data_IF_386136546659
#
_entry.id   IF_386136546659
#
_cell.length_a   1.000
_cell.length_b   1.000
_cell.length_c   1.000
_cell.angle_alpha   90.00
_cell.angle_beta   90.00
_cell.angle_gamma   90.00
#
_symmetry.space_group_name_H-M   'P 1'
#
loop_
_entity.id
_entity.type
_entity.pdbx_description
1 polymer ?
#
# COMPACT_ATOMS: atom_id res chain seq x y z
N UNK A 1 13.21 -9.53 31.86
CA UNK A 1 13.84 -8.67 31.94
C UNK A 1 15.31 -8.22 30.94
N UNK A 2 16.35 -9.15 31.08
CA UNK A 2 17.43 -9.40 30.25
C UNK A 2 17.07 -9.88 28.90
N UNK A 3 16.22 -11.04 28.24
CA UNK A 3 15.58 -11.36 27.13
C UNK A 3 14.37 -10.03 26.41
N UNK A 4 14.51 -9.10 26.81
CA UNK A 4 13.24 -8.14 26.20
C UNK A 4 14.28 -7.03 25.96
N UNK A 5 15.38 -7.05 26.64
CA UNK A 5 16.33 -5.87 26.25
C UNK A 5 17.34 -6.64 24.68
N UNK A 6 17.07 -7.53 24.70
CA UNK A 6 18.29 -8.46 23.92
C UNK A 6 17.60 -8.27 22.54
N UNK A 7 16.08 -8.66 22.20
CA UNK A 7 15.02 -8.27 21.40
C UNK A 7 15.01 -7.40 20.16
N UNK A 8 16.64 -7.05 19.96
CA UNK A 8 16.46 -5.97 19.25
C UNK A 8 15.82 -5.63 17.88
N UNK A 9 15.37 -6.64 17.63
CA UNK A 9 15.13 -6.72 16.14
C UNK A 9 13.15 -7.18 16.15
N UNK A 10 12.23 -6.62 15.73
CA UNK A 10 10.97 -6.96 15.99
C UNK A 10 11.13 -7.47 14.85
N UNK A 11 10.60 -8.95 14.98
CA UNK A 11 10.49 -10.14 13.60
C UNK A 11 9.20 -9.55 12.77
N UNK A 12 9.86 -9.28 11.64
CA UNK A 12 8.91 -8.86 10.49
C UNK A 12 8.49 -10.45 9.89
N UNK A 13 6.67 -10.16 10.79
CA UNK A 13 6.05 -11.45 9.73
C UNK A 13 5.06 -10.89 8.55
N UNK A 14 5.23 -11.17 7.40
CA UNK A 14 4.64 -11.21 6.58
C UNK A 14 3.58 -12.25 5.90
N UNK A 15 2.83 -12.01 5.25
CA UNK A 15 1.82 -13.04 4.88
C UNK A 15 0.92 -12.64 3.42
N UNK A 16 0.63 -13.80 2.81
CA UNK A 16 -0.39 -13.43 1.68
C UNK A 16 -1.79 -13.97 1.70
N UNK A 17 -2.97 -13.22 0.97
CA UNK A 17 -3.79 -13.75 1.03
C UNK A 17 -4.51 -13.37 -0.25
N UNK A 18 -4.06 -14.56 -1.57
CA UNK A 18 -4.46 -14.34 -2.80
C UNK A 18 -5.22 -15.76 -3.21
N UNK A 19 -6.04 -15.48 -4.53
CA UNK A 19 -6.84 -16.43 -4.94
C UNK A 19 -5.82 -17.98 -5.23
N UNK A 20 -6.05 -19.04 -5.25
CA UNK A 20 -5.58 -20.51 -5.04
C UNK A 20 -4.98 -21.10 -4.31
N UNK A 21 -5.55 -20.12 -2.82
CA UNK A 21 -5.16 -21.20 -1.47
C UNK A 21 -6.50 -21.72 -0.67
N UNK A 22 -6.19 -22.84 0.29
CA UNK A 22 -7.26 -23.46 1.13
C UNK A 22 -7.30 -21.84 1.74
N UNK A 23 -9.13 -21.77 2.06
CA UNK A 23 -9.31 -20.78 3.36
C UNK A 23 -8.94 -21.32 4.93
N UNK A 24 -8.94 -22.56 5.26
CA UNK A 24 -8.22 -23.20 6.38
C UNK A 24 -7.16 -22.30 6.52
N UNK A 25 -6.18 -22.65 5.91
CA UNK A 25 -4.93 -22.17 5.98
C UNK A 25 -5.07 -21.05 6.28
N UNK A 26 -5.22 -19.78 5.22
CA UNK A 26 -5.24 -18.53 5.36
C UNK A 26 -5.50 -18.02 6.66
N UNK A 27 -6.68 -18.48 7.01
CA UNK A 27 -7.50 -18.50 8.65
C UNK A 27 -6.19 -18.34 9.85
N UNK A 28 -5.51 -19.82 9.56
CA UNK A 28 -4.83 -19.96 10.19
C UNK A 28 -3.11 -19.52 10.67
N UNK A 29 -3.42 -18.70 9.56
CA UNK A 29 -2.14 -17.59 9.65
C UNK A 29 -2.51 -16.17 10.05
N UNK A 30 -3.82 -15.81 9.52
CA UNK A 30 -4.36 -14.91 10.11
C UNK A 30 -3.88 -14.62 11.71
N UNK A 31 -4.66 -15.98 12.25
CA UNK A 31 -4.75 -16.18 14.00
C UNK A 31 -3.07 -16.01 14.24
N UNK A 32 -2.30 -16.38 13.87
CA UNK A 32 -0.85 -16.42 14.29
C UNK A 32 -0.38 -14.64 14.31
N UNK A 33 -1.12 -14.23 13.98
CA UNK A 33 -0.53 -12.34 13.95
C UNK A 33 0.17 -12.40 12.49
N UNK A 34 0.53 -11.48 11.70
CA UNK A 34 1.16 -10.50 10.83
C UNK A 34 1.31 -9.61 11.04
N UNK A 35 1.92 -8.80 10.49
CA UNK A 35 2.50 -7.19 10.47
C UNK A 35 2.22 -7.07 9.47
N UNK A 36 2.36 -8.03 8.27
CA UNK A 36 2.25 -7.30 6.74
C UNK A 36 1.31 -8.09 5.88
N UNK A 37 -0.01 -7.95 5.66
CA UNK A 37 -0.41 -8.80 4.87
C UNK A 37 -0.64 -7.84 3.41
N UNK A 38 -0.60 -8.43 2.41
CA UNK A 38 -0.86 -8.67 1.14
C UNK A 38 -1.91 -9.39 0.29
N UNK A 39 -2.75 -8.60 0.00
CA UNK A 39 -3.89 -9.23 -0.41
C UNK A 39 -4.33 -8.91 -1.64
N UNK A 40 -5.11 -9.60 -2.16
CA UNK A 40 -6.37 -9.40 -3.47
C UNK A 40 -7.56 -8.43 -2.91
N UNK A 41 -8.32 -7.44 -3.40
CA UNK A 41 -9.69 -6.69 -2.73
C UNK A 41 -10.60 -7.84 -2.55
N UNK A 42 -10.74 -8.16 -3.69
CA UNK A 42 -11.85 -9.48 -3.59
C UNK A 42 -11.43 -10.36 -1.86
N UNK A 43 -10.25 -11.26 -1.94
CA UNK A 43 -9.90 -12.02 -1.02
C UNK A 43 -9.94 -11.21 0.08
N UNK A 44 -9.30 -9.74 0.17
CA UNK A 44 -9.04 -9.02 1.32
C UNK A 44 -11.13 -8.83 2.09
N UNK A 45 -11.71 -8.90 1.54
CA UNK A 45 -13.23 -8.16 1.95
C UNK A 45 -13.49 -9.82 2.54
N UNK A 46 -13.50 -10.53 1.84
CA UNK A 46 -14.11 -12.10 2.35
C UNK A 46 -13.58 -12.40 2.86
N UNK A 47 -12.25 -11.87 3.75
CA UNK A 47 -11.68 -12.46 5.26
C UNK A 47 -11.61 -11.56 5.86
N UNK A 48 -12.08 -10.03 5.70
CA UNK A 48 -12.54 -9.16 6.66
C UNK A 48 -14.22 -9.08 7.13
N UNK A 49 -14.66 -9.35 6.28
CA UNK A 49 -16.19 -10.78 6.74
C UNK A 49 -16.23 -11.66 7.67
N UNK A 50 -15.18 -12.63 7.15
CA UNK A 50 -15.54 -13.91 8.17
C UNK A 50 -14.31 -14.58 8.69
N UNK A 51 -13.26 -13.12 9.25
CA UNK A 51 -12.35 -14.02 9.93
C UNK A 51 -12.60 -12.72 10.87
N UNK A 52 -12.75 -13.43 11.84
CA UNK A 52 -13.11 -12.23 13.05
C UNK A 52 -11.36 -11.65 14.01
N UNK A 53 -10.29 -12.39 14.24
CA UNK A 53 -9.14 -12.55 13.89
C UNK A 53 -8.54 -10.85 13.43
N UNK A 54 -8.89 -10.98 12.36
CA UNK A 54 -8.75 -9.85 11.28
C UNK A 54 -9.23 -7.77 11.78
N UNK A 55 -10.96 -8.55 12.14
CA UNK A 55 -11.23 -7.28 12.30
C UNK A 55 -11.06 -7.10 13.62
N UNK A 56 -10.62 -7.82 14.90
CA UNK A 56 -10.28 -7.48 16.15
C UNK A 56 -9.45 -6.42 15.95
N UNK A 57 -8.17 -7.29 15.59
CA UNK A 57 -6.84 -6.41 14.90
C UNK A 57 -6.83 -5.05 14.15
N UNK A 58 -8.11 -4.55 13.33
CA UNK A 58 -8.16 -3.39 12.74
C UNK A 58 -9.04 -2.43 13.97
N UNK A 59 -10.30 -3.14 14.51
CA UNK A 59 -10.87 -2.14 15.74
C UNK A 59 -9.84 -1.89 16.90
N UNK A 60 -9.31 -3.44 16.78
CA UNK A 60 -7.25 -2.43 18.16
C UNK A 60 -6.85 -0.99 17.92
N UNK A 61 -6.93 -0.67 16.64
CA UNK A 61 -5.66 0.02 16.17
C UNK A 61 -4.70 -0.75 15.69
N UNK A 62 -4.63 -1.77 15.23
CA UNK A 62 -3.49 -2.10 14.76
C UNK A 62 -3.17 -1.80 13.39
N UNK A 63 -4.56 -1.62 12.90
CA UNK A 63 -3.86 -1.09 11.43
C UNK A 63 -3.53 0.29 11.28
N UNK A 64 -1.79 0.37 10.72
CA UNK A 64 -1.15 1.90 10.42
C UNK A 64 -1.11 2.44 9.28
N UNK A 65 -1.30 1.38 8.71
CA UNK A 65 -1.51 1.70 6.71
C UNK A 65 -1.79 1.05 5.78
N UNK A 66 -2.09 1.51 5.12
CA UNK A 66 -2.70 1.19 3.57
C UNK A 66 -2.52 1.50 2.23
N UNK A 67 -1.58 0.50 1.36
CA UNK A 67 -1.26 1.25 0.38
C UNK A 67 -1.71 0.00 -0.76
N UNK A 68 -2.64 0.78 -1.79
CA UNK A 68 -2.54 0.74 -3.04
C UNK A 68 -1.66 0.74 -3.87
N UNK A 69 -0.95 -0.31 -4.14
CA UNK A 69 -0.68 -0.50 -5.59
C UNK A 69 -1.27 -0.67 -6.40
N UNK A 70 -0.12 -0.26 -7.61
CA UNK A 70 -0.42 -0.49 -9.38
C UNK A 70 -2.02 0.35 -9.49
N UNK A 71 -2.75 1.37 -8.73
CA UNK A 71 -3.89 1.44 -8.31
C UNK A 71 -5.00 1.33 -9.67
N UNK A 72 -4.03 1.93 -11.05
CA UNK A 72 -4.92 1.80 -12.48
C UNK A 72 -4.95 0.42 -12.52
N UNK A 73 -4.40 -0.54 -12.19
CA UNK A 73 -4.09 -1.74 -12.34
C UNK A 73 -5.94 -2.21 -11.79
N UNK A 74 -5.75 -1.89 -11.12
CA UNK A 74 -6.50 -2.07 -9.85
C UNK A 74 -8.15 -1.66 -10.41
N UNK A 75 -8.04 -0.63 -11.34
CA UNK A 75 -9.42 0.07 -11.60
C UNK A 75 -9.59 -0.17 -13.15
N UNK A 76 -9.39 -0.96 -13.85
CA UNK A 76 -9.27 -1.49 -15.40
C UNK A 76 -9.49 -2.84 -14.67
N UNK A 77 -9.20 -3.75 -13.75
CA UNK A 77 -9.43 -4.96 -13.47
C UNK A 77 -11.04 -4.80 -13.03
N UNK A 78 -11.33 -3.79 -12.47
CA UNK A 78 -12.93 -3.87 -12.33
C UNK A 78 -12.90 -3.75 -10.31
N UNK A 79 -11.83 -3.82 -10.07
CA UNK A 79 -11.90 -4.00 -8.34
C UNK A 79 -12.59 -2.85 -7.60
N UNK A 80 -12.36 -1.48 -8.47
CA UNK A 80 -13.13 -0.04 -7.91
C UNK A 80 -13.96 -0.24 -6.50
N UNK A 81 -15.16 -0.99 -6.47
CA UNK A 81 -16.15 -1.03 -5.94
C UNK A 81 -16.00 -2.50 -4.81
N UNK A 82 -14.88 -2.63 -5.09
CA UNK A 82 -14.20 -3.88 -4.09
C UNK A 82 -13.54 -2.73 -2.81
N UNK A 83 -12.33 -1.93 -3.81
CA UNK A 83 -11.91 -1.25 -2.71
C UNK A 83 -12.94 -0.22 -2.00
N UNK A 84 -13.80 0.41 -2.68
CA UNK A 84 -14.40 1.66 -1.93
C UNK A 84 -15.02 0.73 -0.47
N UNK A 85 -16.13 -0.56 -0.88
CA UNK A 85 -16.22 -1.72 0.13
C UNK A 85 -15.18 -1.86 0.99
N UNK A 86 -13.69 -1.81 0.82
CA UNK A 86 -13.05 -2.35 1.88
C UNK A 86 -12.66 -0.93 2.59
N UNK A 87 -11.99 0.09 2.48
CA UNK A 87 -12.61 1.38 3.14
C UNK A 87 -13.76 1.76 3.90
N UNK A 88 -14.70 1.34 3.39
CA UNK A 88 -15.81 1.38 4.44
C UNK A 88 -16.09 0.56 5.39
N UNK A 89 -15.34 -0.63 5.32
CA UNK A 89 -15.01 -1.92 6.35
C UNK A 89 -14.40 -1.48 7.35
N UNK A 90 -13.22 -0.84 6.89
CA UNK A 90 -12.14 -0.49 7.55
C UNK A 90 -12.57 0.60 8.56
N UNK A 91 -13.09 1.82 7.96
CA UNK A 91 -13.76 2.96 8.41
C UNK A 91 -14.55 2.45 9.87
N UNK A 92 -16.17 1.83 9.71
CA UNK A 92 -16.69 1.31 10.35
C UNK A 92 -15.92 0.56 11.64
N UNK A 93 -15.05 -0.18 11.13
CA UNK A 93 -14.28 -1.04 12.50
C UNK A 93 -13.19 0.04 12.92
N UNK A 94 -12.82 0.95 12.81
CA UNK A 94 -11.31 1.56 13.39
C UNK A 94 -12.19 2.64 13.76
N UNK A 95 -13.15 3.02 13.28
CA UNK A 95 -13.81 3.77 14.63
C UNK A 95 -13.52 5.67 14.44
N UNK A 96 -12.81 5.66 15.51
CA UNK A 96 -11.92 7.68 15.25
C UNK A 96 -10.45 7.15 14.69
N UNK A 97 -10.04 6.13 15.15
CA UNK A 97 -8.92 5.89 15.06
C UNK A 97 -8.34 6.39 13.28
N UNK A 98 -7.02 6.75 13.21
CA UNK A 98 -6.61 6.98 11.75
C UNK A 98 -5.25 6.40 11.39
N UNK A 99 -5.47 5.81 10.16
CA UNK A 99 -4.78 5.40 9.99
C UNK A 99 -3.94 6.33 8.55
N UNK A 100 -2.72 5.78 7.27
CA UNK A 100 -2.22 6.38 6.64
C UNK A 100 -2.68 5.37 5.32
N UNK A 101 -3.10 5.95 4.39
CA UNK A 101 -3.46 5.80 3.21
C UNK A 101 -2.18 6.04 2.08
N UNK A 102 -1.53 5.26 1.48
CA UNK A 102 -0.75 5.50 0.40
C UNK A 102 -1.55 4.91 -1.32
N UNK A 103 -1.38 5.84 -1.94
CA UNK A 103 -2.17 5.49 -3.30
C UNK A 103 -0.54 5.35 -4.17
N UNK A 104 -0.32 4.10 -4.51
CA UNK A 104 0.75 4.32 -6.09
C UNK A 104 0.12 3.76 -7.31
N UNK A 105 0.34 4.80 -8.29
CA UNK A 105 -0.16 4.77 -9.70
C UNK A 105 0.64 5.22 -10.56
N UNK A 106 1.24 4.39 -12.10
CA UNK A 106 1.91 4.88 -13.16
C UNK A 106 0.76 5.97 -13.77
N UNK A 107 -0.36 5.67 -14.14
CA UNK A 107 -1.27 6.43 -14.78
C UNK A 107 -2.25 7.37 -13.78
N UNK A 108 -2.84 8.33 -13.93
CA UNK A 108 -3.98 9.46 -12.92
C UNK A 108 -5.57 8.75 -14.03
N UNK A 109 -6.26 8.30 -13.96
CA UNK A 109 -7.57 8.76 -14.45
C UNK A 109 -8.37 8.60 -12.95
N UNK A 110 -9.92 8.91 -13.72
CA UNK A 110 -10.96 9.70 -13.03
C UNK A 110 -11.16 8.64 -11.60
N UNK A 111 -11.69 7.20 -11.71
CA UNK A 111 -11.58 6.31 -10.97
C UNK A 111 -10.75 6.64 -9.40
N UNK A 112 -9.19 6.38 -10.11
CA UNK A 112 -8.17 6.35 -9.18
C UNK A 112 -8.43 8.01 -7.99
N UNK A 113 -9.16 9.24 -8.82
CA UNK A 113 -9.31 10.28 -8.30
C UNK A 113 -10.35 10.27 -7.27
N UNK A 114 -11.55 9.35 -7.43
CA UNK A 114 -12.29 9.53 -7.12
C UNK A 114 -12.36 8.64 -5.95
N UNK A 115 -11.34 7.50 -6.07
CA UNK A 115 -10.98 6.97 -4.49
C UNK A 115 -10.12 7.65 -3.60
N UNK A 116 -8.97 8.32 -4.34
CA UNK A 116 -8.08 9.02 -3.83
C UNK A 116 -9.17 10.19 -3.06
N UNK A 117 -9.79 10.68 -3.19
CA UNK A 117 -11.27 11.76 -2.63
C UNK A 117 -11.97 11.38 -1.75
N UNK A 118 -12.08 10.57 -1.92
CA UNK A 118 -12.93 9.98 -1.34
C UNK A 118 -12.54 8.67 -0.05
N UNK A 119 -11.55 8.33 -0.12
CA UNK A 119 -10.65 7.27 0.96
C UNK A 119 -9.16 8.00 1.53
N UNK A 120 -9.03 9.09 1.23
CA UNK A 120 -7.82 9.80 1.83
C UNK A 120 -7.89 11.28 2.55
N UNK A 121 -7.03 11.28 3.88
CA UNK A 121 -7.67 13.07 4.01
C UNK A 121 -6.33 13.27 3.87
N UNK A 122 -6.46 14.49 3.37
CA UNK A 122 -5.16 15.75 3.44
C UNK A 122 -3.90 14.78 2.56
N UNK A 123 -4.25 14.33 1.16
CA UNK A 123 -3.45 13.67 0.42
C UNK A 123 -2.03 14.38 -0.17
N UNK A 124 -0.60 14.36 0.68
CA UNK A 124 0.37 15.17 -0.60
C UNK A 124 0.77 14.15 -1.35
N UNK A 125 0.10 14.63 -2.58
CA UNK A 125 1.00 14.59 -4.17
C UNK A 125 2.35 14.33 -4.25
N UNK A 126 2.80 13.46 -4.57
CA UNK A 126 4.18 13.41 -5.21
C UNK A 126 4.33 12.95 -6.76
N UNK A 127 4.36 13.61 -7.63
CA UNK A 127 4.64 13.26 -9.15
C UNK A 127 6.06 13.63 -8.99
N UNK A 128 6.77 12.12 -10.42
CA UNK A 128 7.81 12.35 -10.61
C UNK A 128 7.82 12.67 -12.62
N UNK A 129 8.04 14.03 -12.32
CA UNK A 129 8.17 14.64 -14.00
C UNK A 129 9.04 14.03 -14.60
N UNK A 130 9.27 13.52 -15.85
CA UNK A 130 10.63 13.56 -16.71
C UNK A 130 10.95 14.69 -17.61
N UNK A 131 11.91 15.76 -16.64
CA UNK A 131 12.15 17.06 -17.13
C UNK A 131 13.04 16.93 -18.73
N UNK A 132 12.83 15.53 -18.96
CA UNK A 132 13.43 15.42 -20.55
C UNK A 132 12.50 14.62 -21.34
N UNK A 133 11.85 15.54 -22.10
CA UNK A 133 11.16 15.20 -23.38
C UNK A 133 10.34 16.16 -23.98
N UNK A 134 11.40 16.79 -24.80
CA UNK A 134 10.36 17.87 -25.44
C UNK A 134 10.99 19.70 -24.79
N UNK A 135 11.24 20.58 -25.30
CA UNK A 135 11.09 22.11 -25.21
C UNK A 135 10.39 22.19 -25.77
N UNK A 136 9.44 22.59 -25.55
CA UNK A 136 8.34 24.04 -25.67
C UNK A 136 7.35 23.75 -25.17
N UNK A 137 7.08 24.81 -24.37
CA UNK A 137 5.79 25.72 -23.68
C UNK A 137 4.04 25.05 -23.50
N UNK A 138 3.69 25.98 -22.37
CA UNK A 138 2.50 26.33 -22.06
C UNK A 138 1.94 24.91 -21.78
N UNK A 139 1.31 24.72 -20.31
CA UNK A 139 -0.12 25.46 -19.47
C UNK A 139 -0.09 24.56 -18.67
N UNK A 140 0.86 25.32 -17.07
CA UNK A 140 0.74 24.36 -15.69
C UNK A 140 -0.78 24.89 -15.63
N UNK A 141 -1.48 23.63 -15.47
CA UNK A 141 -2.95 23.94 -14.98
C UNK A 141 -2.64 23.10 -13.11
N UNK A 142 -2.82 24.76 -12.59
CA UNK A 142 -2.39 24.62 -11.17
C UNK A 142 -3.51 24.07 -10.24
N UNK A 143 -4.02 23.12 -9.55
CA UNK A 143 -5.30 23.10 -9.01
C UNK A 143 -4.36 23.28 -7.12
N UNK A 144 -4.95 24.42 -6.73
CA UNK A 144 -4.17 24.62 -5.42
C UNK A 144 -4.92 23.84 -4.03
N UNK A 145 -3.69 23.27 -3.45
CA UNK A 145 -4.03 22.95 -2.34
C UNK A 145 -2.73 22.69 -1.24
N UNK A 146 -2.03 24.13 -0.87
CA UNK A 146 -0.97 23.90 0.31
C UNK A 146 0.54 23.27 -0.14
N UNK A 147 0.94 23.82 -1.15
CA UNK A 147 3.08 23.36 -1.51
C UNK A 147 3.57 23.57 -0.11
N UNK A 148 3.53 22.25 0.67
CA UNK A 148 5.05 22.06 1.79
C UNK A 148 6.26 22.42 0.53
N UNK A 149 6.30 23.30 -0.12
CA UNK A 149 7.98 23.63 -0.76
C UNK A 149 8.97 22.34 -0.10
N UNK A 150 8.78 21.07 -0.39
CA UNK A 150 9.72 20.54 -0.06
C UNK A 150 9.90 20.00 -1.66
N UNK A 151 10.74 20.74 -2.28
CA UNK A 151 11.32 19.87 -3.54
C UNK A 151 11.63 18.42 -3.54
N UNK A 152 10.69 17.56 -3.63
CA UNK A 152 11.00 16.08 -3.14
C UNK A 152 11.33 15.76 -4.83
N UNK A 153 12.93 16.49 -5.20
CA UNK A 153 13.32 15.98 -6.18
C UNK A 153 13.91 14.58 -5.43
N UNK A 154 14.66 13.80 -6.33
CA UNK A 154 15.50 12.53 -6.46
C UNK A 154 16.70 13.10 -5.56
N UNK A 155 17.30 12.53 -4.52
CA UNK A 155 18.02 12.80 -3.54
C UNK A 155 19.39 13.53 -4.21
N UNK A 156 20.03 14.20 -4.85
CA UNK A 156 21.09 13.99 -5.76
C UNK A 156 22.27 13.27 -5.57
N UNK A 157 22.09 13.27 -3.82
CA UNK A 157 23.04 11.85 -3.37
C UNK A 157 22.45 9.85 -3.16
N UNK A 158 21.17 10.19 -3.69
CA UNK A 158 20.73 8.82 -4.25
C UNK A 158 21.46 7.68 -4.98
N UNK A 159 22.15 6.87 -4.49
CA UNK A 159 23.66 6.15 -5.05
C UNK A 159 22.57 4.74 -5.75
N UNK A 160 22.37 4.79 -6.87
CA UNK A 160 21.36 3.82 -7.70
C UNK A 160 22.40 2.86 -7.92
N UNK A 161 22.50 1.42 -7.27
CA UNK A 161 22.84 0.56 -7.40
C UNK A 161 22.39 -0.49 -8.46
N UNK A 162 22.62 -1.07 -9.63
CA UNK A 162 21.74 -2.13 -10.13
C UNK A 162 22.89 -3.32 -10.37
N UNK A 163 22.56 -5.17 -10.16
CA UNK A 163 23.15 -6.13 -10.76
C UNK A 163 22.70 -6.34 -11.66
N UNK A 164 23.02 -6.49 -12.76
CA UNK A 164 22.72 -7.40 -13.77
C UNK A 164 22.52 -8.58 -13.72
N UNK A 165 21.81 -9.72 -13.43
CA UNK A 165 21.91 -10.93 -13.08
C UNK A 165 20.95 -11.48 -14.15
N UNK A 166 21.75 -13.00 -14.55
CA UNK A 166 21.09 -14.01 -14.95
C UNK A 166 19.52 -14.48 -14.18
N UNK A 167 18.66 -14.92 -15.32
CA UNK A 167 17.50 -14.92 -14.56
C UNK A 167 17.12 -16.10 -13.44
N UNK A 168 18.11 -16.89 -13.66
CA UNK A 168 18.12 -18.21 -12.81
C UNK A 168 18.69 -17.75 -11.55
N UNK A 169 19.68 -16.45 -11.43
CA UNK A 169 20.23 -16.50 -10.35
C UNK A 169 19.50 -15.74 -8.96
N UNK A 170 18.58 -14.42 -9.61
CA UNK A 170 17.98 -13.27 -9.27
C UNK A 170 17.97 -12.91 -7.71
N UNK A 171 17.67 -15.04 -6.95
CA UNK A 171 17.20 -14.59 -6.11
C UNK A 171 18.36 -15.04 -4.47
N UNK A 172 19.63 -15.90 -5.27
CA UNK A 172 20.95 -15.84 -4.79
C UNK A 172 21.76 -14.93 -5.12
N UNK A 173 21.42 -14.00 -5.51
CA UNK A 173 22.14 -12.59 -6.10
C UNK A 173 21.44 -10.93 -5.16
N UNK A 174 20.16 -12.09 -4.49
CA UNK A 174 19.39 -11.10 -3.64
C UNK A 174 19.87 -11.09 -2.16
N UNK A 175 20.23 -12.42 -1.93
CA UNK A 175 20.43 -13.06 -0.63
C UNK A 175 22.33 -12.39 0.01
N UNK A 176 22.73 -12.36 -1.32
CA UNK A 176 24.60 -12.29 -1.10
C UNK A 176 24.75 -10.70 -0.77
#
# INVERSE_FOLDING_TARGET
VVEDVLSRFFWIISGAIVGGEKRKSEKARLRKGLNILVATPGRFIDHLEKTESLRLGIGRGNLKFIVLDEADRLTDSGFEKQILRMFQLINELSGSRTYQTILISATLNEGITAIAEANMTDPLRVEVKNENLGSSENQATLTKTESIQNDFAMPKQLVQQYLLVDRKLRLVALAS
#
